data_IF_766209507360
#
_entry.id   IF_766209507360
#
_cell.length_a   1.000
_cell.length_b   1.000
_cell.length_c   1.000
_cell.angle_alpha   90.00
_cell.angle_beta   90.00
_cell.angle_gamma   90.00
#
_symmetry.space_group_name_H-M   'P 1'
#
loop_
_entity.id
_entity.type
_entity.pdbx_description
1 polymer ?
#
# COMPACT_ATOMS: atom_id res chain seq x y z
N UNK A 1 -17.40 3.99 -2.36
CA UNK A 1 -16.25 5.01 -2.14
C UNK A 1 -16.62 5.35 -0.56
N UNK A 2 -15.52 5.10 -0.26
CA UNK A 2 -15.41 5.27 1.50
C UNK A 2 -14.63 6.57 2.17
N UNK A 3 -14.77 7.92 2.49
CA UNK A 3 -14.47 8.68 2.66
C UNK A 3 -14.77 8.70 3.98
N UNK A 4 -13.86 8.51 5.17
CA UNK A 4 -14.15 8.73 6.02
C UNK A 4 -14.05 10.28 7.06
N UNK A 5 -15.17 11.02 7.00
CA UNK A 5 -14.86 12.18 7.62
C UNK A 5 -15.01 12.41 9.23
N UNK A 6 -14.19 13.09 9.54
CA UNK A 6 -15.05 13.55 10.97
C UNK A 6 -15.83 13.89 11.23
N UNK A 7 -16.85 13.41 12.29
CA UNK A 7 -18.00 14.08 12.84
C UNK A 7 -17.92 15.45 13.62
N UNK A 8 -17.07 15.38 13.54
CA UNK A 8 -16.47 17.00 14.53
C UNK A 8 -16.38 17.63 13.35
N UNK A 9 -15.96 17.18 12.16
CA UNK A 9 -15.58 18.38 10.90
C UNK A 9 -16.74 19.70 10.57
N UNK A 10 -16.26 21.05 11.45
CA UNK A 10 -17.27 22.17 10.70
C UNK A 10 -16.48 22.82 8.98
N UNK A 11 -16.24 21.99 8.51
CA UNK A 11 -15.26 22.48 7.33
C UNK A 11 -16.23 22.57 6.19
N UNK A 12 -16.21 23.11 4.82
CA UNK A 12 -16.32 22.75 3.34
C UNK A 12 -15.77 21.59 3.30
N UNK A 13 -16.52 20.50 2.86
CA UNK A 13 -15.76 19.14 2.21
C UNK A 13 -15.41 19.06 0.99
N UNK A 14 -14.47 19.08 0.54
CA UNK A 14 -14.26 18.89 -1.01
C UNK A 14 -15.18 18.31 -2.06
N UNK A 15 -15.89 19.01 -2.88
CA UNK A 15 -16.50 18.24 -4.07
C UNK A 15 -15.95 17.32 -4.72
N UNK A 16 -14.57 16.44 -4.39
CA UNK A 16 -13.84 15.44 -5.31
C UNK A 16 -12.83 15.09 -3.97
N UNK A 17 -12.84 13.71 -4.52
CA UNK A 17 -12.08 12.90 -3.36
C UNK A 17 -10.15 12.58 -3.80
N UNK A 18 -9.92 13.76 -4.93
CA UNK A 18 -8.76 14.02 -5.86
C UNK A 18 -7.74 14.32 -4.22
N UNK A 19 -8.02 15.06 -3.33
CA UNK A 19 -7.03 15.21 -1.97
C UNK A 19 -7.02 13.52 -1.38
N UNK A 20 -7.51 12.61 -1.32
CA UNK A 20 -7.26 11.82 -0.97
C UNK A 20 -6.83 10.39 -1.80
N UNK A 21 -7.69 10.28 -3.15
CA UNK A 21 -6.91 9.49 -4.07
C UNK A 21 -5.52 10.16 -4.78
N UNK A 22 -5.39 11.50 -5.06
CA UNK A 22 -3.93 12.02 -5.70
C UNK A 22 -2.76 12.42 -4.35
N UNK A 23 -3.20 12.93 -2.99
CA UNK A 23 -1.80 12.61 -2.40
C UNK A 23 -2.16 11.49 -1.44
N UNK A 24 -2.87 10.81 -1.05
CA UNK A 24 -2.52 9.26 -0.14
C UNK A 24 -2.92 8.42 -0.84
N UNK A 25 -3.45 7.80 -1.77
CA UNK A 25 -4.18 6.85 -2.63
C UNK A 25 -2.83 6.45 -3.77
N UNK A 26 -2.16 7.36 -3.78
CA UNK A 26 -1.40 7.22 -5.67
C UNK A 26 -0.27 6.75 -4.64
N UNK A 27 0.61 7.67 -4.12
CA UNK A 27 1.98 7.25 -3.44
C UNK A 27 1.40 5.86 -3.01
N UNK A 28 0.84 5.79 -2.14
CA UNK A 28 0.68 4.38 -1.26
C UNK A 28 0.63 2.94 -2.77
N UNK A 29 -0.25 3.38 -2.94
CA UNK A 29 0.05 2.38 -4.40
C UNK A 29 1.20 2.36 -4.95
N UNK A 30 1.92 3.27 -5.31
CA UNK A 30 3.25 3.45 -5.94
C UNK A 30 4.19 2.76 -4.62
N UNK A 31 4.01 3.21 -3.36
CA UNK A 31 5.01 2.39 -2.79
C UNK A 31 4.85 0.32 -3.09
N UNK A 32 3.78 0.15 -3.29
CA UNK A 32 3.18 -1.36 -3.40
C UNK A 32 4.03 -1.98 -4.44
N UNK A 33 3.62 -1.07 -5.73
CA UNK A 33 4.39 -1.30 -6.73
C UNK A 33 5.44 -1.19 -7.03
N UNK A 34 6.19 -0.74 -6.47
CA UNK A 34 8.18 -0.02 -6.25
C UNK A 34 8.59 -1.14 -5.18
N UNK A 35 7.70 -2.29 -4.73
CA UNK A 35 8.11 -3.15 -3.48
C UNK A 35 7.72 -4.60 -3.91
N UNK A 36 7.21 -4.71 -5.32
CA UNK A 36 6.96 -5.71 -5.60
C UNK A 36 7.61 -7.29 -5.86
N UNK A 37 8.68 -6.93 -5.62
CA UNK A 37 9.21 -8.48 -5.28
C UNK A 37 9.60 -9.10 -3.95
N UNK A 38 8.95 -7.66 -2.58
CA UNK A 38 8.94 -8.36 -1.44
C UNK A 38 7.77 -8.99 -0.80
N UNK A 39 7.97 -9.83 0.26
CA UNK A 39 6.75 -10.45 1.26
C UNK A 39 5.88 -9.52 1.63
N UNK A 40 4.49 -9.93 1.41
CA UNK A 40 3.53 -8.90 1.71
C UNK A 40 3.93 -7.96 2.95
N UNK A 41 4.07 -8.97 3.87
CA UNK A 41 4.10 -8.48 5.13
C UNK A 41 5.67 -7.24 5.15
N UNK A 42 6.23 -7.10 4.10
CA UNK A 42 7.57 -5.96 4.39
C UNK A 42 6.80 -4.61 3.57
N UNK A 43 5.98 -5.18 2.65
CA UNK A 43 5.15 -3.97 1.72
C UNK A 43 4.25 -3.20 2.72
N UNK A 44 3.30 -4.46 3.45
CA UNK A 44 2.44 -3.55 4.07
C UNK A 44 3.30 -2.81 5.67
N UNK A 45 4.37 -3.14 6.13
CA UNK A 45 5.04 -2.56 6.52
C UNK A 45 5.66 -1.25 6.60
N UNK A 46 5.83 -1.00 4.86
CA UNK A 46 6.82 -0.32 4.80
C UNK A 46 5.61 0.87 4.21
N UNK A 47 4.17 0.60 3.92
CA UNK A 47 2.90 1.44 3.55
C UNK A 47 2.59 1.99 5.61
N UNK A 48 2.42 1.30 6.39
CA UNK A 48 2.63 1.76 7.78
C UNK A 48 3.56 2.59 8.16
N UNK A 49 4.81 2.50 7.63
CA UNK A 49 6.12 3.87 7.97
C UNK A 49 5.34 4.70 7.04
N UNK A 50 5.14 4.45 5.58
CA UNK A 50 4.79 6.34 5.33
C UNK A 50 3.47 6.75 6.06
N UNK A 51 2.65 5.61 6.32
CA UNK A 51 1.49 6.62 7.05
C UNK A 51 2.00 7.40 8.02
N UNK A 52 3.26 6.66 9.11
CA UNK A 52 3.99 7.24 10.16
C UNK A 52 4.85 8.76 9.75
N UNK A 53 5.43 8.52 8.45
CA UNK A 53 6.26 9.41 7.99
C UNK A 53 5.62 11.12 8.20
N UNK A 54 4.14 10.63 7.35
CA UNK A 54 2.70 11.80 6.64
C UNK A 54 1.81 11.83 7.64
N UNK A 55 1.84 11.63 8.85
CA UNK A 55 0.42 11.75 9.76
C UNK A 55 0.83 13.23 10.28
N UNK A 56 0.17 14.32 10.63
CA UNK A 56 0.33 15.75 11.64
C UNK A 56 0.74 15.29 12.81
N UNK A 57 0.64 14.23 13.35
CA UNK A 57 0.59 14.05 14.84
C UNK A 57 1.28 12.30 15.01
N UNK A 58 2.29 12.29 14.94
CA UNK A 58 2.77 10.84 14.98
C UNK A 58 3.32 10.35 16.11
N UNK A 59 3.23 9.32 16.71
CA UNK A 59 3.57 8.90 17.50
C UNK A 59 4.96 8.74 18.64
N UNK A 60 5.34 8.88 19.58
CA UNK A 60 6.89 8.72 19.89
C UNK A 60 7.28 7.36 19.45
N UNK A 61 8.64 7.23 18.99
CA UNK A 61 9.27 6.28 18.33
C UNK A 61 9.13 4.47 19.13
N UNK A 62 9.19 4.94 20.50
CA UNK A 62 9.49 4.06 21.26
C UNK A 62 7.83 3.23 21.62
N UNK A 63 7.02 4.16 21.28
CA UNK A 63 5.38 3.57 21.36
C UNK A 63 4.73 2.71 20.01
N UNK A 64 5.22 3.76 19.19
CA UNK A 64 5.29 2.87 17.44
C UNK A 64 5.83 1.63 17.23
N UNK A 65 6.85 1.14 17.88
CA UNK A 65 7.65 -0.33 18.04
C UNK A 65 6.27 -1.04 18.79
N UNK A 66 5.60 -0.57 19.42
CA UNK A 66 5.00 -1.38 20.33
C UNK A 66 2.97 -1.33 19.66
N UNK A 67 3.11 -0.85 17.89
CA UNK A 67 1.62 -0.52 17.78
C UNK A 67 1.68 -1.20 16.31
N UNK A 68 2.86 -1.02 15.99
CA UNK A 68 3.41 -1.87 14.51
C UNK A 68 3.15 -3.36 14.44
N UNK A 69 2.15 -3.36 13.41
CA UNK A 69 1.94 -5.41 13.11
C UNK A 69 3.05 -6.26 13.14
N UNK A 70 3.02 -7.09 13.70
CA UNK A 70 3.88 -7.84 14.03
C UNK A 70 3.74 -9.01 12.43
N UNK A 71 4.76 -10.03 11.68
CA UNK A 71 4.75 -10.45 10.77
C UNK A 71 3.38 -11.44 10.43
N UNK A 72 2.81 -11.81 11.73
CA UNK A 72 1.80 -13.08 12.28
C UNK A 72 0.68 -12.55 11.89
N UNK A 73 0.62 -11.08 12.54
CA UNK A 73 -0.64 -10.19 12.73
C UNK A 73 -1.27 -9.98 11.06
N UNK A 74 -0.28 -9.60 10.47
CA UNK A 74 -0.46 -9.26 9.11
C UNK A 74 -0.87 -10.75 8.44
N UNK A 75 -0.03 -11.74 8.67
CA UNK A 75 -0.98 -12.44 8.09
C UNK A 75 -2.08 -13.30 8.30
N UNK A 76 -2.36 -13.31 8.98
CA UNK A 76 -3.77 -13.60 9.91
C UNK A 76 -4.71 -13.23 9.17
N UNK A 77 -4.33 -11.51 9.86
CA UNK A 77 -5.29 -10.65 8.87
C UNK A 77 -5.63 -10.47 7.67
N UNK A 78 -4.55 -10.69 6.63
CA UNK A 78 -4.87 -11.38 5.30
C UNK A 78 -5.63 -12.52 4.94
N UNK A 79 -5.24 -13.74 5.75
CA UNK A 79 -5.72 -14.86 5.88
C UNK A 79 -7.56 -14.74 6.04
N UNK A 80 -7.95 -14.11 7.04
CA UNK A 80 -9.50 -13.87 7.16
C UNK A 80 -9.70 -12.71 6.31
N UNK A 81 -8.98 -11.84 5.63
CA UNK A 81 -9.93 -11.12 4.49
C UNK A 81 -9.90 -11.90 3.29
N UNK A 82 -9.05 -13.07 2.89
CA UNK A 82 -9.42 -13.76 1.51
C UNK A 82 -10.46 -14.88 1.87
N UNK A 83 -10.65 -15.00 3.17
CA UNK A 83 -11.80 -15.83 3.24
C UNK A 83 -13.32 -15.48 3.30
N UNK A 84 -13.52 -13.78 3.86
CA UNK A 84 -14.65 -13.31 3.94
C UNK A 84 -14.71 -12.91 2.36
N UNK A 85 -13.77 -12.41 1.91
CA UNK A 85 -14.16 -11.80 0.08
C UNK A 85 -13.69 -13.48 -0.28
N UNK A 86 -14.25 -13.90 -0.98
CA UNK A 86 -14.14 -15.51 -1.57
C UNK A 86 -13.38 -15.04 -2.84
N UNK A 87 -12.02 -15.58 -2.84
CA UNK A 87 -11.43 -14.75 -4.04
C UNK A 87 -11.67 -15.07 -5.11
N UNK A 88 -11.73 -13.71 -5.48
CA UNK A 88 -12.38 -14.29 -7.19
C UNK A 88 -11.51 -14.71 -7.88
N UNK A 89 -10.89 -15.85 -8.33
CA UNK A 89 -10.27 -16.92 -8.39
C UNK A 89 -9.10 -17.05 -9.52
N UNK A 90 -8.88 -15.96 -9.75
CA UNK A 90 -8.19 -14.81 -10.76
C UNK A 90 -7.80 -13.81 -10.50
N UNK A 91 -7.65 -13.11 -9.16
CA UNK A 91 -7.09 -12.21 -8.90
C UNK A 91 -5.28 -12.39 -8.92
N UNK A 92 -4.09 -12.84 -9.81
CA UNK A 92 -3.20 -12.97 -9.28
C UNK A 92 -2.52 -12.86 -8.00
N UNK A 93 -1.88 -13.99 -6.89
CA UNK A 93 -0.96 -13.79 -5.94
C UNK A 93 0.08 -12.27 -6.63
N UNK A 94 0.09 -11.63 -5.27
CA UNK A 94 0.96 -10.28 -5.83
C UNK A 94 1.98 -10.46 -6.15
N UNK A 95 2.77 -10.93 -7.33
CA UNK A 95 3.81 -11.39 -7.39
C UNK A 95 3.64 -12.78 -8.90
N UNK A 96 2.57 -13.23 -8.81
CA UNK A 96 2.46 -14.34 -9.55
C UNK A 96 1.35 -14.17 -10.98
N UNK A 97 1.34 -12.47 -11.12
CA UNK A 97 0.52 -12.02 -12.08
C UNK A 97 1.97 -11.66 -13.09
N UNK A 98 1.37 -12.61 -14.39
CA UNK A 98 2.74 -12.33 -15.58
C UNK A 98 2.50 -10.77 -15.98
N UNK A 99 3.60 -9.98 -15.74
CA UNK A 99 3.25 -8.28 -16.11
C UNK A 99 3.68 -8.36 -17.04
N UNK A 100 3.28 -7.29 -18.34
CA UNK A 100 3.74 -6.95 -19.41
C UNK A 100 5.24 -6.66 -19.97
N UNK A 101 5.49 -6.26 -18.76
CA UNK A 101 7.18 -5.85 -18.68
C UNK A 101 7.70 -7.46 -18.72
N UNK A 102 7.91 -8.56 -18.13
CA UNK A 102 8.10 -9.93 -18.07
C UNK A 102 8.25 -10.28 -19.85
N UNK A 103 7.54 -9.66 -20.65
CA UNK A 103 7.83 -10.00 -22.28
C UNK A 103 8.67 -8.78 -23.01
N UNK A 104 9.29 -7.89 -22.46
CA UNK A 104 10.49 -7.08 -22.69
C UNK A 104 11.34 -7.70 -22.88
N UNK A 105 12.02 -8.27 -23.97
CA UNK A 105 13.83 -8.50 -23.87
C UNK A 105 14.26 -7.47 -23.77
N UNK A 106 15.19 -7.37 -23.12
CA UNK A 106 16.13 -6.31 -23.20
C UNK A 106 17.25 -6.36 -24.56
N UNK A 107 16.75 -5.20 -25.64
CA UNK A 107 17.78 -5.60 -26.55
C UNK A 107 19.12 -5.09 -26.07
N UNK A 108 20.06 -6.00 -27.25
CA UNK A 108 21.55 -6.19 -26.34
C UNK A 108 22.28 -5.27 -26.73
N UNK A 109 21.14 -3.31 -26.84
CA UNK A 109 21.99 -2.27 -26.65
C UNK A 109 22.41 -1.64 -25.30
N UNK A 110 23.58 -1.28 -25.14
CA UNK A 110 24.08 -0.51 -23.97
C UNK A 110 23.37 0.62 -23.88
N UNK A 111 22.37 1.18 -22.74
CA UNK A 111 22.06 2.21 -22.07
C UNK A 111 23.13 2.83 -21.41
N UNK A 112 23.70 3.86 -21.72
CA UNK A 112 24.89 4.90 -20.94
C UNK A 112 24.10 5.93 -20.62
N UNK A 113 23.24 6.01 -19.50
CA UNK A 113 22.46 7.24 -18.85
C UNK A 113 22.99 6.79 -17.18
N UNK A 114 23.17 7.45 -16.80
CA UNK A 114 23.07 7.70 -15.09
C UNK A 114 21.59 7.69 -14.64
#
# INVERSE_FOLDING_TARGET
MFTYTDPQFEGVLPAMNNQIEGATNAPLRQMLRDHRGMRLSRRIKAIFWWCYMHTEHPLPAAKILKVMPTDAQIEDAWHHASREHGVAATIPRWGDAICWHELHHTSPHRNDWD
#
